data_IF_970836033268
#
_entry.id   IF_970836033268
#
_cell.length_a   1.000
_cell.length_b   1.000
_cell.length_c   1.000
_cell.angle_alpha   90.00
_cell.angle_beta   90.00
_cell.angle_gamma   90.00
#
_symmetry.space_group_name_H-M   'P 1'
#
loop_
_entity.id
_entity.type
_entity.pdbx_description
1 polymer ?
#
# COMPACT_ATOMS: atom_id res chain seq x y z
N UNK A 1 1.69 -3.74 1.32
CA UNK A 1 1.78 -4.31 2.50
C UNK A 1 2.29 -3.36 3.05
N UNK A 2 1.03 -2.74 4.06
CA UNK A 2 1.71 -1.59 4.75
C UNK A 2 2.27 -1.35 6.37
N UNK A 3 2.40 -2.53 6.23
CA UNK A 3 3.72 -3.36 7.48
C UNK A 3 5.10 -2.88 7.07
N UNK A 4 5.22 -3.17 5.87
CA UNK A 4 6.34 -3.09 5.20
C UNK A 4 6.81 -1.98 4.56
N UNK A 5 5.69 -1.11 4.25
CA UNK A 5 6.00 0.37 3.76
C UNK A 5 6.32 0.92 5.29
N UNK A 6 5.56 0.34 6.46
CA UNK A 6 5.86 0.74 7.61
C UNK A 6 7.30 0.62 8.06
N UNK A 7 7.85 -0.35 7.66
CA UNK A 7 9.15 -0.86 8.05
C UNK A 7 10.11 -0.40 7.50
N UNK A 8 9.80 0.31 6.34
CA UNK A 8 10.88 1.05 5.04
C UNK A 8 10.91 2.43 5.42
N UNK A 9 9.86 3.05 5.56
CA UNK A 9 9.52 4.36 5.65
C UNK A 9 9.93 5.00 7.06
N UNK A 10 9.78 3.78 7.93
CA UNK A 10 10.31 4.07 9.15
C UNK A 10 9.01 4.75 10.33
N UNK A 11 8.98 4.27 11.14
CA UNK A 11 7.56 4.53 12.28
C UNK A 11 7.26 6.10 12.63
N UNK A 12 8.96 6.70 12.44
CA UNK A 12 8.87 8.18 12.46
C UNK A 12 8.15 9.26 11.76
N UNK A 13 8.15 8.64 10.50
CA UNK A 13 6.98 9.19 9.47
C UNK A 13 5.78 9.21 9.76
N UNK A 14 5.12 8.62 10.72
CA UNK A 14 3.81 8.03 10.98
C UNK A 14 3.66 9.33 11.81
N UNK A 15 2.28 10.17 11.85
CA UNK A 15 1.75 10.68 12.90
C UNK A 15 2.09 9.96 13.95
N UNK A 16 2.22 10.89 15.52
CA UNK A 16 2.48 10.43 16.79
C UNK A 16 0.81 10.48 17.38
N UNK A 17 0.49 8.97 17.14
CA UNK A 17 -0.78 8.94 17.62
C UNK A 17 -1.44 7.42 17.31
N UNK A 18 -0.90 6.20 17.07
CA UNK A 18 -1.25 4.91 16.71
C UNK A 18 -1.46 4.53 17.91
N UNK A 19 -3.16 4.52 17.66
CA UNK A 19 -4.18 3.58 18.94
C UNK A 19 -3.10 2.52 19.68
N UNK A 20 -2.53 1.89 19.24
CA UNK A 20 -1.55 0.32 19.67
C UNK A 20 -0.26 0.43 19.32
N UNK A 21 0.74 0.20 20.64
CA UNK A 21 2.10 0.06 20.46
C UNK A 21 2.50 -1.05 21.26
N UNK A 22 3.19 -1.80 20.39
CA UNK A 22 3.78 -3.33 20.61
C UNK A 22 4.90 -2.70 21.53
N UNK A 23 5.72 -1.29 21.58
CA UNK A 23 6.42 -1.35 22.11
C UNK A 23 7.95 -1.84 21.92
N UNK A 24 9.11 -2.24 22.20
CA UNK A 24 10.03 -2.59 21.71
C UNK A 24 10.53 -3.57 20.59
N UNK A 25 9.28 -4.92 20.60
CA UNK A 25 9.22 -5.77 20.56
C UNK A 25 8.39 -5.74 19.04
N UNK A 26 7.56 -4.79 18.50
CA UNK A 26 6.91 -4.07 17.37
C UNK A 26 7.59 -4.34 16.38
N UNK A 27 8.86 -3.94 15.94
CA UNK A 27 9.48 -4.22 14.86
C UNK A 27 10.12 -5.42 14.76
N UNK A 28 10.01 -6.26 15.48
CA UNK A 28 10.41 -7.59 15.42
C UNK A 28 9.36 -8.56 14.53
N UNK A 29 8.31 -8.20 15.59
CA UNK A 29 7.43 -8.73 14.95
C UNK A 29 6.27 -8.50 13.79
N UNK A 30 6.63 -7.11 13.26
CA UNK A 30 6.72 -6.57 11.91
C UNK A 30 7.27 -7.52 11.17
N UNK A 31 8.63 -8.08 11.26
CA UNK A 31 9.70 -8.72 10.07
C UNK A 31 8.44 -9.75 9.90
N UNK A 32 9.06 -10.44 11.05
CA UNK A 32 8.15 -12.41 11.08
C UNK A 32 6.37 -11.35 10.74
N UNK A 33 5.98 -10.93 11.04
CA UNK A 33 4.67 -10.76 9.43
C UNK A 33 4.55 -10.62 8.47
N UNK A 34 5.45 -9.98 7.82
CA UNK A 34 6.16 -9.46 6.70
C UNK A 34 6.65 -10.85 6.02
N UNK A 35 7.55 -11.52 6.72
CA UNK A 35 7.74 -12.47 6.25
C UNK A 35 6.92 -14.09 6.14
N UNK A 36 5.93 -13.90 6.80
CA UNK A 36 4.99 -15.34 7.20
C UNK A 36 3.79 -14.73 5.84
N UNK A 37 3.69 -13.19 5.66
CA UNK A 37 2.75 -12.58 4.18
C UNK A 37 3.24 -13.01 3.32
N UNK A 38 4.78 -13.01 3.10
CA UNK A 38 5.54 -13.18 1.81
C UNK A 38 5.59 -14.65 1.22
N UNK A 39 5.57 -15.74 2.64
CA UNK A 39 5.86 -17.26 2.37
C UNK A 39 4.28 -17.75 1.86
N UNK A 40 3.43 -16.75 2.60
CA UNK A 40 1.86 -17.55 2.13
C UNK A 40 1.26 -17.00 1.09
N UNK A 41 1.86 -15.63 0.23
CA UNK A 41 1.27 -15.03 -0.85
C UNK A 41 2.08 -16.04 -2.02
N UNK A 42 3.57 -16.60 -1.45
CA UNK A 42 3.75 -17.75 -2.68
C UNK A 42 3.20 -18.58 -3.38
N UNK A 43 2.53 -19.45 -1.28
CA UNK A 43 1.85 -20.85 -1.66
C UNK A 43 0.68 -20.61 -2.09
N UNK A 44 -0.30 -19.03 -1.89
CA UNK A 44 -1.32 -19.45 -2.69
C UNK A 44 -1.58 -19.33 -3.76
N UNK A 45 -0.26 -19.20 -4.77
CA UNK A 45 -0.49 -19.41 -6.36
C UNK A 45 0.12 -20.78 -6.71
N UNK A 46 0.57 -21.49 -5.99
CA UNK A 46 0.60 -22.54 -6.10
C UNK A 46 -0.63 -23.53 -5.79
N UNK A 47 -0.67 -24.90 -7.00
CA UNK A 47 -2.04 -25.91 -7.29
C UNK A 47 -1.53 -26.53 -6.07
N UNK A 48 -2.66 -26.99 -5.90
CA UNK A 48 -2.77 -28.69 -4.84
C UNK A 48 -2.07 -29.63 -5.11
N UNK A 49 -1.38 -29.92 -6.47
CA UNK A 49 -0.73 -31.52 -6.92
C UNK A 49 0.19 -31.05 -7.42
N UNK A 50 1.97 -31.27 -7.26
CA UNK A 50 2.83 -31.12 -8.71
C UNK A 50 2.11 -31.72 -9.91
N UNK A 51 2.81 -31.17 -11.06
CA UNK A 51 2.33 -31.43 -12.28
C UNK A 51 0.74 -31.42 -12.70
N UNK A 52 -0.18 -30.46 -12.11
CA UNK A 52 -1.17 -30.47 -12.41
C UNK A 52 -1.77 -30.16 -13.65
N UNK A 53 -2.77 -30.65 -14.06
CA UNK A 53 -3.41 -30.62 -15.28
C UNK A 53 -4.17 -28.98 -15.76
N UNK A 54 -4.39 -28.44 -16.99
CA UNK A 54 -4.51 -27.32 -17.14
C UNK A 54 -5.61 -26.86 -16.11
N UNK A 55 -6.71 -27.67 -16.22
CA UNK A 55 -8.13 -27.55 -15.62
C UNK A 55 -7.79 -27.84 -14.03
N UNK A 56 -6.98 -28.04 -13.89
CA UNK A 56 -6.91 -28.26 -12.53
C UNK A 56 -5.56 -27.05 -11.55
N UNK A 57 -4.88 -26.42 -12.68
CA UNK A 57 -4.29 -24.95 -12.10
C UNK A 57 -4.25 -24.13 -11.37
N UNK A 58 -3.93 -23.40 -10.70
CA UNK A 58 -4.49 -22.14 -9.47
C UNK A 58 -4.60 -21.13 -10.65
N UNK A 59 -5.23 -20.50 -11.54
CA UNK A 59 -5.04 -19.23 -12.05
C UNK A 59 -4.85 -18.30 -11.41
N UNK A 60 -4.95 -18.25 -10.24
CA UNK A 60 -4.32 -17.19 -9.61
C UNK A 60 -3.84 -15.91 -10.06
N UNK A 61 -2.35 -16.44 -9.98
CA UNK A 61 -1.38 -15.78 -11.07
C UNK A 61 -1.37 -14.99 -11.95
N UNK A 62 -2.06 -15.69 -12.69
CA UNK A 62 -2.15 -15.22 -14.37
C UNK A 62 -2.88 -13.82 -14.18
N UNK A 63 -3.83 -13.92 -13.22
CA UNK A 63 -5.11 -13.00 -12.91
C UNK A 63 -4.65 -12.15 -12.46
N UNK A 64 -3.75 -12.44 -11.26
CA UNK A 64 -2.67 -11.14 -10.45
C UNK A 64 -2.10 -10.31 -11.32
N UNK A 65 -1.22 -11.43 -12.39
CA UNK A 65 -0.13 -10.27 -13.56
C UNK A 65 -1.34 -9.62 -14.24
N UNK A 66 -2.03 -10.07 -14.95
CA UNK A 66 -2.91 -9.32 -15.40
C UNK A 66 -3.23 -7.48 -14.74
N UNK A 67 -3.56 -7.72 -13.44
CA UNK A 67 -4.13 -6.74 -12.58
C UNK A 67 -2.72 -6.13 -12.77
N UNK A 68 -1.70 -6.34 -11.91
CA UNK A 68 -0.43 -5.73 -11.74
C UNK A 68 -0.26 -4.76 -12.77
N UNK A 69 0.19 -5.34 -14.29
CA UNK A 69 0.22 -4.61 -15.63
C UNK A 69 -0.79 -3.65 -15.48
N UNK A 70 -2.23 -3.74 -15.92
CA UNK A 70 -3.16 -3.05 -15.77
C UNK A 70 -3.31 -1.86 -14.56
N UNK A 71 -2.45 -2.11 -13.57
CA UNK A 71 -2.45 -1.29 -12.32
C UNK A 71 -1.26 0.10 -12.40
N UNK A 72 -0.14 -0.97 -13.05
CA UNK A 72 1.39 -0.16 -12.75
C UNK A 72 1.26 0.33 -14.52
N UNK A 73 0.52 0.19 -15.61
CA UNK A 73 -0.24 0.92 -16.61
C UNK A 73 -1.01 2.26 -16.61
N UNK A 74 -1.86 1.85 -15.54
CA UNK A 74 -2.82 3.13 -14.84
C UNK A 74 -2.22 3.86 -13.89
N UNK A 75 -0.89 3.97 -13.52
CA UNK A 75 -0.18 4.65 -12.48
C UNK A 75 0.58 5.44 -13.36
N UNK A 76 0.92 5.11 -14.53
CA UNK A 76 2.08 5.55 -15.14
C UNK A 76 1.09 6.24 -16.57
N UNK A 77 0.37 6.35 -16.84
CA UNK A 77 -1.30 7.36 -17.31
C UNK A 77 -1.45 8.23 -16.50
N UNK A 78 -2.15 7.75 -15.39
CA UNK A 78 -2.94 8.63 -14.42
C UNK A 78 -2.52 9.15 -13.38
N UNK A 79 -2.29 8.12 -12.35
CA UNK A 79 -1.54 8.03 -11.32
C UNK A 79 -0.40 9.02 -11.15
N UNK A 80 0.16 9.12 -11.70
CA UNK A 80 1.37 10.31 -11.41
C UNK A 80 0.99 11.53 -11.85
N UNK A 81 -0.04 11.89 -12.21
CA UNK A 81 -1.01 13.41 -13.19
C UNK A 81 -1.82 13.74 -11.68
N UNK A 82 -2.44 12.33 -11.23
CA UNK A 82 -3.57 13.04 -10.53
C UNK A 82 -3.07 13.26 -9.21
N UNK A 83 -2.45 12.42 -8.41
CA UNK A 83 -1.52 12.08 -7.35
C UNK A 83 -1.25 13.29 -7.10
N UNK A 84 -0.74 13.82 -7.58
CA UNK A 84 0.55 15.36 -7.37
C UNK A 84 -0.72 16.56 -7.91
N UNK A 85 -1.84 16.24 -8.04
CA UNK A 85 -3.11 17.38 -8.36
C UNK A 85 -3.73 17.61 -6.93
N UNK A 86 -3.90 15.76 -6.21
CA UNK A 86 -4.68 16.19 -5.40
C UNK A 86 -4.07 17.03 -4.00
N UNK A 87 -2.91 16.63 -3.80
CA UNK A 87 -1.90 17.67 -2.93
C UNK A 87 -1.69 19.22 -2.98
N UNK A 88 -1.92 19.71 -4.22
CA UNK A 88 -2.27 21.09 -4.38
C UNK A 88 -3.43 21.72 -4.41
N UNK A 89 -4.28 20.58 -4.63
CA UNK A 89 -5.32 21.02 -4.47
C UNK A 89 -5.92 21.46 -2.85
N UNK A 90 -5.71 20.86 -2.14
CA UNK A 90 -5.77 20.65 -1.05
C UNK A 90 -4.91 21.89 -0.43
N UNK A 91 -3.75 22.10 -0.79
CA UNK A 91 -3.35 23.11 0.05
C UNK A 91 -3.45 24.39 -0.43
N UNK A 92 -4.05 24.99 -2.24
CA UNK A 92 -5.03 25.79 -2.43
C UNK A 92 -6.12 26.01 -1.38
N UNK A 93 -6.67 25.02 -1.14
CA UNK A 93 -8.23 24.91 -0.57
C UNK A 93 -7.95 25.15 0.96
N UNK A 94 -6.87 25.13 1.27
CA UNK A 94 -6.15 25.55 3.07
C UNK A 94 -5.78 27.16 3.00
N UNK A 95 -5.59 27.30 1.97
CA UNK A 95 -4.59 28.99 1.44
C UNK A 95 -5.52 29.67 1.49
N UNK A 96 -7.19 29.28 0.85
CA UNK A 96 -8.36 30.42 0.93
C UNK A 96 -9.29 30.42 1.94
N UNK A 97 -8.98 29.38 2.51
CA UNK A 97 -9.64 29.13 3.50
C UNK A 97 -9.01 29.97 5.13
N UNK A 98 -7.71 30.26 5.03
CA UNK A 98 -6.61 31.20 5.64
C UNK A 98 -7.05 32.64 5.29
N UNK A 99 -7.01 33.07 3.84
CA UNK A 99 -7.65 34.12 3.37
C UNK A 99 -8.62 34.89 3.91
N UNK A 100 -9.53 34.17 3.99
CA UNK A 100 -11.35 33.99 4.11
C UNK A 100 -11.61 34.19 5.64
N UNK A 101 -10.54 33.76 6.33
CA UNK A 101 -10.88 33.72 8.11
C UNK A 101 -9.99 35.21 8.22
N UNK A 102 -8.96 35.78 7.42
CA UNK A 102 -8.25 37.05 7.78
C UNK A 102 -8.93 38.53 6.94
N UNK A 103 -9.84 38.04 6.29
CA UNK A 103 -10.92 39.05 5.38
C UNK A 103 -12.03 39.92 6.45
N UNK A 104 -12.32 38.43 7.24
CA UNK A 104 -13.76 38.60 8.24
C UNK A 104 -12.71 39.08 10.14
N UNK A 105 -11.93 39.36 10.30
CA UNK A 105 -11.32 39.89 11.33
C UNK A 105 -11.07 41.45 11.25
#
# INVERSE_FOLDING_TARGET
MPILALLLVGRRRLPHGGQFSLGRVGPAINWINVFYCAVTAVFFFFPSSPDPLPSEMNYAIAVFGVMLVVAIGFWFTNGKRTYLRIEDSAMRMEMARRLEVDEVE
#
